data_IF_718980862986
#
_entry.id   IF_718980862986
#
_cell.length_a   1.000
_cell.length_b   1.000
_cell.length_c   1.000
_cell.angle_alpha   90.00
_cell.angle_beta   90.00
_cell.angle_gamma   90.00
#
_symmetry.space_group_name_H-M   'P 1'
#
loop_
_entity.id
_entity.type
_entity.pdbx_description
1 polymer ?
#
# COMPACT_ATOMS: atom_id res chain seq x y z
N UNK A 1 55.28 -10.95 15.93
CA UNK A 1 55.68 -9.97 14.45
C UNK A 1 54.44 -9.93 14.47
N UNK A 2 54.26 -8.25 14.37
CA UNK A 2 53.11 -7.45 14.10
C UNK A 2 53.50 -6.58 12.71
N UNK A 3 52.84 -7.30 11.71
CA UNK A 3 53.70 -6.48 9.96
C UNK A 3 52.95 -4.81 9.85
N UNK A 4 53.70 -4.30 9.91
CA UNK A 4 53.12 -2.74 9.90
C UNK A 4 51.93 -2.39 8.57
N UNK A 5 51.16 -2.04 8.93
CA UNK A 5 50.10 -1.51 7.96
C UNK A 5 50.68 -0.19 7.51
N UNK A 6 50.89 -0.35 6.12
CA UNK A 6 51.25 0.30 5.58
C UNK A 6 50.47 1.96 5.79
N UNK A 7 50.96 3.17 5.79
CA UNK A 7 50.00 4.42 5.97
C UNK A 7 49.18 4.71 5.16
N UNK A 8 49.78 4.41 3.87
CA UNK A 8 48.76 4.49 2.73
C UNK A 8 47.76 3.62 2.22
N UNK A 9 48.06 2.03 2.59
CA UNK A 9 46.37 1.44 2.71
C UNK A 9 45.76 1.44 4.22
N UNK A 10 45.82 2.58 5.24
CA UNK A 10 45.19 2.97 6.10
C UNK A 10 44.14 3.60 5.50
N UNK A 11 45.35 5.12 5.11
CA UNK A 11 44.71 5.94 4.16
C UNK A 11 43.54 5.46 3.34
N UNK A 12 43.80 5.09 2.43
CA UNK A 12 43.21 4.16 1.40
C UNK A 12 41.67 3.84 1.52
N UNK A 13 41.81 2.99 3.14
CA UNK A 13 40.96 1.81 3.70
C UNK A 13 40.08 3.22 4.45
N UNK A 14 40.73 3.92 4.77
CA UNK A 14 39.85 5.65 5.71
C UNK A 14 39.13 6.41 4.48
N UNK A 15 39.75 6.25 3.89
CA UNK A 15 38.70 6.97 1.98
C UNK A 15 37.76 6.43 1.80
N UNK A 16 37.90 5.11 1.52
CA UNK A 16 36.73 4.58 1.21
C UNK A 16 35.45 4.26 1.98
N UNK A 17 35.91 4.11 3.04
CA UNK A 17 35.04 4.28 4.10
C UNK A 17 34.31 5.52 4.33
N UNK A 18 34.82 6.53 4.43
CA UNK A 18 34.24 7.81 4.10
C UNK A 18 33.48 8.17 2.95
N UNK A 19 33.83 7.55 1.67
CA UNK A 19 33.08 7.64 0.44
C UNK A 19 31.59 6.59 0.61
N UNK A 20 32.35 4.99 0.92
CA UNK A 20 31.15 4.93 1.41
C UNK A 20 29.97 5.45 2.36
N UNK A 21 30.00 5.91 3.46
CA UNK A 21 29.37 6.83 4.32
C UNK A 21 28.59 8.04 3.06
N UNK A 22 29.26 8.71 2.14
CA UNK A 22 29.17 10.04 1.85
C UNK A 22 27.71 9.42 0.86
N UNK A 23 28.04 8.57 0.28
CA UNK A 23 26.94 7.74 -0.91
C UNK A 23 26.13 6.94 -0.37
N UNK A 24 26.02 6.71 0.76
CA UNK A 24 24.91 6.45 1.69
C UNK A 24 24.08 7.02 2.31
N UNK A 25 24.60 8.10 2.54
CA UNK A 25 23.79 9.53 2.99
C UNK A 25 23.31 9.95 1.80
N UNK A 26 23.99 10.40 0.72
CA UNK A 26 23.26 10.99 0.03
C UNK A 26 22.54 9.54 -1.02
N UNK A 27 22.24 8.62 -1.48
CA UNK A 27 21.00 7.27 -1.24
C UNK A 27 20.22 7.20 -0.67
N UNK A 28 20.72 7.76 0.52
CA UNK A 28 19.52 8.24 1.73
C UNK A 28 18.66 8.87 1.13
N UNK A 29 19.32 10.21 1.17
CA UNK A 29 18.36 11.66 0.64
C UNK A 29 17.68 11.20 -0.45
N UNK A 30 18.34 10.60 -1.44
CA UNK A 30 17.33 10.24 -2.77
C UNK A 30 17.00 9.41 -2.43
N UNK A 31 16.57 8.39 -1.37
CA UNK A 31 15.50 7.28 -1.01
C UNK A 31 14.46 8.52 -0.61
N UNK A 32 14.43 9.15 0.30
CA UNK A 32 13.96 9.75 0.70
C UNK A 32 12.52 11.01 0.28
N UNK A 33 13.32 11.21 -1.09
CA UNK A 33 12.77 12.57 -2.06
C UNK A 33 11.99 11.34 -2.93
N UNK A 34 12.53 10.00 -3.70
CA UNK A 34 11.84 9.43 -4.41
C UNK A 34 11.19 8.33 -4.10
N UNK A 35 11.03 8.03 -2.91
CA UNK A 35 10.24 7.26 -2.61
C UNK A 35 8.65 7.81 -1.80
N UNK A 36 8.07 6.69 -2.23
CA UNK A 36 6.60 6.92 -1.32
C UNK A 36 6.95 7.32 -0.26
N UNK A 37 5.87 8.13 0.60
CA UNK A 37 6.41 8.67 2.33
C UNK A 37 5.83 7.01 2.66
N UNK A 38 6.73 7.12 4.50
CA UNK A 38 6.37 6.02 5.09
C UNK A 38 5.10 5.80 6.11
N UNK A 39 4.82 5.00 6.64
CA UNK A 39 3.96 4.84 7.26
C UNK A 39 3.51 5.70 8.17
N UNK A 40 4.09 6.46 9.31
CA UNK A 40 4.08 7.38 9.86
C UNK A 40 3.61 8.85 9.15
N UNK A 41 4.48 9.24 8.08
CA UNK A 41 3.99 10.29 7.66
C UNK A 41 2.54 10.24 6.87
N UNK A 42 2.28 9.09 6.37
CA UNK A 42 0.96 8.94 5.47
C UNK A 42 -0.26 8.56 6.20
N UNK A 43 -0.11 8.16 7.61
CA UNK A 43 -1.19 8.50 9.07
C UNK A 43 -1.24 9.71 9.41
N UNK A 44 0.05 10.73 9.46
CA UNK A 44 -0.44 12.12 9.89
C UNK A 44 -1.22 12.68 8.51
N UNK A 45 -1.00 12.43 7.25
CA UNK A 45 -1.50 13.18 6.18
C UNK A 45 -2.75 12.62 6.26
N UNK A 46 -3.46 12.09 6.91
CA UNK A 46 -5.04 11.73 6.48
C UNK A 46 -6.04 12.73 6.93
N UNK A 47 -5.62 13.14 7.87
CA UNK A 47 -6.95 14.27 8.25
C UNK A 47 -6.67 15.73 7.40
N UNK A 48 -5.46 15.66 6.86
CA UNK A 48 -5.40 17.25 5.94
C UNK A 48 -5.59 17.17 4.45
N UNK A 49 -5.54 15.96 4.03
CA UNK A 49 -6.40 15.47 2.84
C UNK A 49 -8.17 15.78 2.60
N UNK A 50 -7.83 16.67 1.71
CA UNK A 50 -9.00 17.45 1.09
C UNK A 50 -10.13 16.89 0.13
N UNK A 51 -11.35 16.82 -0.11
CA UNK A 51 -11.94 15.81 0.06
C UNK A 51 -12.38 16.09 -2.21
N UNK A 52 -11.90 17.14 -2.25
CA UNK A 52 -11.72 17.72 -3.85
C UNK A 52 -10.99 17.07 -4.86
N UNK A 53 -11.75 17.36 -6.02
CA UNK A 53 -10.68 17.07 -7.57
C UNK A 53 -9.66 17.68 -7.61
N UNK A 54 -8.03 17.16 -7.94
CA UNK A 54 -7.09 17.53 -8.39
C UNK A 54 -6.96 17.69 -10.10
N UNK A 55 -7.77 16.72 -10.57
CA UNK A 55 -6.94 16.25 -12.15
C UNK A 55 -8.50 15.98 -12.83
N UNK A 56 -8.17 16.06 -14.05
CA UNK A 56 -9.41 15.93 -15.00
C UNK A 56 -9.37 14.70 -16.15
N UNK A 57 -8.37 13.68 -15.65
CA UNK A 57 -8.48 12.99 -16.65
C UNK A 57 -9.56 11.85 -16.58
N UNK A 58 -9.75 10.85 -17.03
CA UNK A 58 -11.16 9.96 -17.05
C UNK A 58 -10.68 8.61 -17.35
N UNK A 59 -11.20 7.48 -17.14
CA UNK A 59 -11.06 6.34 -17.44
C UNK A 59 -11.68 6.32 -18.95
N UNK A 60 -11.12 4.67 -19.68
CA UNK A 60 -12.14 4.76 -20.80
C UNK A 60 -13.63 4.10 -20.65
N UNK A 61 -14.63 4.40 -21.06
CA UNK A 61 -15.82 3.66 -20.89
C UNK A 61 -15.72 2.03 -21.26
N UNK A 62 -16.64 1.19 -20.33
CA UNK A 62 -16.49 0.12 -20.35
C UNK A 62 -15.26 -0.12 -19.83
N UNK A 63 -14.58 0.00 -19.50
CA UNK A 63 -13.02 -0.59 -18.50
C UNK A 63 -13.33 -1.08 -17.36
N UNK A 64 -12.55 -1.54 -16.66
CA UNK A 64 -12.62 -2.02 -15.49
C UNK A 64 -12.25 -0.87 -14.80
N UNK A 65 -11.38 0.08 -14.89
CA UNK A 65 -11.53 1.65 -14.16
C UNK A 65 -12.48 2.46 -14.28
N UNK A 66 -13.76 2.48 -15.45
CA UNK A 66 -14.60 2.61 -15.12
C UNK A 66 -15.59 2.72 -14.29
N UNK A 67 -15.96 1.03 -14.27
CA UNK A 67 -16.45 0.53 -13.18
C UNK A 67 -16.18 0.85 -11.53
N UNK A 68 -14.96 0.66 -11.82
CA UNK A 68 -14.51 1.13 -10.10
C UNK A 68 -14.35 2.58 -10.08
N UNK A 69 -14.34 3.73 -10.66
CA UNK A 69 -14.76 4.94 -10.53
C UNK A 69 -16.42 5.40 -9.94
N UNK A 70 -17.59 4.57 -10.56
CA UNK A 70 -18.76 4.15 -9.91
C UNK A 70 -18.91 3.94 -8.35
N UNK A 71 -17.86 2.95 -8.31
CA UNK A 71 -17.71 2.62 -6.52
C UNK A 71 -16.84 3.34 -5.79
N UNK A 72 -16.07 4.38 -6.28
CA UNK A 72 -15.10 5.24 -5.85
C UNK A 72 -16.23 6.23 -5.41
N UNK A 73 -16.76 7.24 -6.32
CA UNK A 73 -17.85 7.78 -5.71
C UNK A 73 -18.62 7.72 -4.62
N UNK A 74 -19.09 6.47 -4.86
CA UNK A 74 -20.00 5.96 -3.28
C UNK A 74 -19.63 6.00 -1.79
N UNK A 75 -18.42 5.99 -1.88
CA UNK A 75 -17.45 5.79 -0.65
C UNK A 75 -17.04 6.80 0.19
N UNK A 76 -17.42 6.80 1.37
CA UNK A 76 -17.91 7.80 2.33
C UNK A 76 -16.15 8.84 2.03
N UNK A 77 -16.15 10.12 2.39
CA UNK A 77 -14.89 10.70 2.21
C UNK A 77 -14.03 10.63 3.53
N UNK A 78 -14.03 9.64 4.96
CA UNK A 78 -12.86 9.35 5.22
C UNK A 78 -12.72 8.24 4.94
N UNK A 79 -13.32 7.02 4.03
CA UNK A 79 -12.60 6.10 3.12
C UNK A 79 -12.15 6.51 2.28
N UNK A 80 -12.34 7.92 1.70
CA UNK A 80 -11.50 7.95 0.17
C UNK A 80 -9.96 8.61 1.10
N UNK A 81 -10.14 9.84 1.91
CA UNK A 81 -9.08 10.10 2.45
C UNK A 81 -8.25 9.44 2.91
N UNK A 82 -8.83 8.31 4.07
CA UNK A 82 -8.01 6.94 3.96
C UNK A 82 -7.06 5.93 2.81
N UNK A 83 -7.72 6.55 1.55
CA UNK A 83 -7.25 5.65 0.39
C UNK A 83 -5.93 6.97 -0.23
N UNK A 84 -6.65 7.61 -0.43
CA UNK A 84 -5.65 8.82 -0.85
C UNK A 84 -4.59 8.82 0.21
N UNK A 85 -4.62 9.14 0.88
CA UNK A 85 -3.35 8.90 1.88
C UNK A 85 -2.05 7.42 1.89
N UNK A 86 -2.80 6.14 1.41
CA UNK A 86 -2.07 4.85 1.16
C UNK A 86 -1.23 4.93 -0.34
N UNK A 87 -2.54 5.58 -1.28
CA UNK A 87 -1.99 5.85 -2.45
C UNK A 87 -1.00 7.13 -3.14
N UNK A 88 -0.29 7.58 -1.75
CA UNK A 88 0.23 8.79 -2.39
C UNK A 88 -0.22 10.28 -2.62
N UNK A 89 -2.16 10.07 -2.79
CA UNK A 89 -2.93 11.21 -3.89
C UNK A 89 -2.70 12.57 -3.02
N UNK A 90 -2.79 13.35 -3.94
CA UNK A 90 -2.62 14.75 -3.72
C UNK A 90 -4.13 15.11 -3.24
N UNK A 91 -5.71 14.62 -2.89
CA UNK A 91 -6.40 14.75 -3.04
C UNK A 91 -7.21 13.09 -2.74
N UNK A 92 -8.76 13.82 -1.84
CA UNK A 92 -9.48 12.14 -2.12
C UNK A 92 -11.05 12.14 -2.73
N UNK A 93 -10.61 13.24 -3.79
CA UNK A 93 -11.77 13.32 -4.70
C UNK A 93 -11.55 12.19 -6.02
N UNK A 94 -12.55 11.45 -6.06
CA UNK A 94 -12.94 9.95 -6.80
C UNK A 94 -11.82 9.76 -8.35
N UNK A 95 -12.08 10.89 -9.00
CA UNK A 95 -11.06 10.83 -10.27
C UNK A 95 -9.32 10.94 -9.69
N UNK A 96 -9.34 11.69 -9.12
CA UNK A 96 -7.63 11.68 -8.72
C UNK A 96 -6.99 10.34 -7.79
N UNK A 97 -8.26 9.96 -7.14
CA UNK A 97 -7.79 8.70 -6.64
C UNK A 97 -7.86 7.35 -7.25
N UNK A 98 -8.37 7.18 -8.04
CA UNK A 98 -8.48 6.38 -9.85
C UNK A 98 -7.53 6.37 -10.25
N UNK A 99 -7.02 7.71 -11.12
CA UNK A 99 -5.44 8.35 -11.50
C UNK A 99 -4.33 7.78 -10.81
N UNK A 100 -4.23 8.15 -9.46
CA UNK A 100 -3.99 7.43 -8.52
C UNK A 100 -3.15 5.99 -8.31
N UNK A 101 -4.35 5.19 -8.74
CA UNK A 101 -4.32 3.50 -8.75
C UNK A 101 -3.59 2.99 -10.15
N UNK A 102 -4.38 4.09 -11.30
CA UNK A 102 -3.26 3.68 -12.45
C UNK A 102 -2.03 4.10 -12.70
N UNK A 103 -1.54 5.04 -12.02
CA UNK A 103 -0.25 5.26 -11.94
C UNK A 103 0.49 4.49 -10.99
N UNK A 104 -0.03 3.69 -10.31
CA UNK A 104 0.87 3.28 -9.32
C UNK A 104 1.62 2.39 -9.74
N UNK A 105 2.85 1.80 -9.26
CA UNK A 105 3.99 1.31 -9.52
C UNK A 105 4.53 0.33 -8.63
N UNK A 106 3.53 -1.06 -8.84
CA UNK A 106 3.35 -1.90 -8.39
C UNK A 106 4.72 -2.81 -8.37
N UNK A 107 5.20 -3.02 -9.43
CA UNK A 107 6.50 -3.58 -9.62
C UNK A 107 7.98 -2.80 -10.37
N UNK A 108 8.91 -3.05 -10.11
CA UNK A 108 10.39 -1.97 -10.60
C UNK A 108 10.16 -1.89 -12.25
N UNK A 109 9.56 -2.86 -13.16
CA UNK A 109 9.64 -2.62 -14.82
C UNK A 109 8.63 -1.61 -14.58
N UNK A 110 7.09 -1.16 -14.12
CA UNK A 110 6.36 -0.37 -14.08
C UNK A 110 7.10 0.66 -13.98
N UNK A 111 8.41 1.17 -12.78
CA UNK A 111 9.05 2.22 -12.61
C UNK A 111 9.59 2.68 -14.03
N UNK A 112 10.04 1.92 -14.59
CA UNK A 112 11.16 1.95 -15.81
C UNK A 112 10.09 1.87 -17.09
N UNK A 113 9.21 1.80 -17.56
CA UNK A 113 7.89 1.94 -18.35
C UNK A 113 7.55 3.30 -18.80
N UNK A 114 7.55 4.29 -19.55
CA UNK A 114 7.15 5.98 -19.27
C UNK A 114 6.30 5.91 -20.53
N UNK A 115 6.19 4.82 -21.37
CA UNK A 115 5.17 4.86 -22.26
C UNK A 115 3.87 4.40 -22.13
N UNK A 116 3.67 3.63 -20.80
CA UNK A 116 2.63 3.45 -20.27
C UNK A 116 1.97 3.76 -18.84
N UNK A 117 1.91 5.05 -18.90
CA UNK A 117 1.52 6.32 -17.64
C UNK A 117 0.51 6.10 -16.85
N UNK A 118 -0.56 5.03 -17.34
CA UNK A 118 -1.46 4.76 -17.14
C UNK A 118 -2.24 2.97 -17.36
N UNK A 119 -2.13 2.44 -15.85
CA UNK A 119 -2.71 1.19 -15.97
C UNK A 119 -3.75 0.55 -15.83
N UNK A 120 -5.19 0.15 -16.61
CA UNK A 120 -5.93 -0.39 -16.31
C UNK A 120 -6.12 -1.24 -14.75
N UNK A 121 -7.37 -0.43 -13.97
CA UNK A 121 -7.39 -1.51 -12.70
C UNK A 121 -7.22 -2.62 -12.82
N UNK A 122 -7.99 -3.85 -13.58
CA UNK A 122 -7.59 -4.76 -14.04
C UNK A 122 -6.18 -5.21 -14.23
N UNK A 123 -5.41 -4.95 -14.68
CA UNK A 123 -3.71 -4.81 -14.60
C UNK A 123 -3.23 -4.73 -14.05
N UNK A 124 -3.41 -3.87 -13.58
CA UNK A 124 -2.90 -3.34 -11.50
C UNK A 124 -2.86 -4.69 -10.84
N UNK A 125 -4.45 -4.91 -10.56
CA UNK A 125 -4.68 -6.12 -9.73
C UNK A 125 -4.12 -7.80 -10.29
N UNK A 126 -3.93 -7.78 -11.55
CA UNK A 126 -2.97 -8.60 -11.94
C UNK A 126 -1.44 -8.84 -11.24
N UNK A 127 -0.96 -7.73 -11.88
CA UNK A 127 0.22 -7.50 -11.22
C UNK A 127 0.54 -7.77 -9.56
N UNK A 128 -0.77 -6.93 -9.12
CA UNK A 128 -0.23 -7.60 -7.58
C UNK A 128 -0.74 -8.92 -6.96
N UNK A 129 -1.11 -9.54 -7.96
CA UNK A 129 -1.59 -10.89 -7.96
C UNK A 129 -0.15 -12.03 -8.28
N UNK A 130 0.32 -11.76 -9.20
CA UNK A 130 1.74 -12.23 -9.74
C UNK A 130 2.38 -11.37 -8.42
N UNK A 131 2.85 -10.29 -7.98
CA UNK A 131 3.47 -10.39 -6.47
C UNK A 131 3.40 -11.25 -5.28
N UNK A 132 2.00 -11.28 -4.76
CA UNK A 132 1.74 -12.14 -3.87
C UNK A 132 1.63 -13.60 -4.30
N UNK A 133 2.36 -13.82 -5.01
CA UNK A 133 2.40 -15.36 -5.82
C UNK A 133 1.36 -15.95 -5.97
N UNK A 134 0.07 -15.29 -6.27
CA UNK A 134 -1.37 -16.22 -6.37
C UNK A 134 -1.37 -16.07 -8.06
N UNK A 135 -2.16 -17.34 -8.30
CA UNK A 135 -2.24 -17.94 -9.60
C UNK A 135 -3.10 -16.44 -9.62
N UNK A 136 -2.66 -15.71 -11.02
CA UNK A 136 -3.97 -15.01 -11.32
C UNK A 136 -4.69 -15.48 -12.53
N UNK A 137 -6.01 -15.17 -12.60
CA UNK A 137 -7.03 -14.84 -13.79
C UNK A 137 -7.02 -13.87 -14.31
N UNK A 138 -7.73 -14.39 -15.50
CA UNK A 138 -7.77 -13.33 -16.46
C UNK A 138 -8.20 -11.84 -16.80
N UNK A 139 -8.02 -10.94 -16.86
CA UNK A 139 -7.61 -9.35 -17.22
C UNK A 139 -9.25 -9.37 -17.10
N UNK A 140 -10.17 -9.93 -17.84
CA UNK A 140 -11.60 -9.98 -18.13
C UNK A 140 -12.40 -10.70 -16.76
N UNK A 141 -11.60 -11.48 -15.92
CA UNK A 141 -11.91 -12.05 -14.74
C UNK A 141 -11.32 -11.55 -13.77
N UNK A 142 -11.42 -9.87 -13.49
CA UNK A 142 -10.67 -9.57 -12.54
C UNK A 142 -11.33 -9.06 -11.10
N UNK A 143 -12.35 -9.83 -11.17
CA UNK A 143 -13.38 -9.42 -9.65
C UNK A 143 -12.66 -11.21 -9.11
N UNK A 144 -12.59 -12.00 -9.50
CA UNK A 144 -12.11 -13.03 -9.31
C UNK A 144 -10.53 -13.10 -8.46
N UNK A 145 -9.63 -12.20 -9.58
CA UNK A 145 -8.41 -11.50 -8.81
C UNK A 145 -8.47 -10.77 -7.50
N UNK A 146 -9.71 -9.67 -7.40
CA UNK A 146 -10.10 -9.02 -6.66
C UNK A 146 -10.23 -10.63 -5.19
N UNK A 147 -10.89 -10.91 -5.04
CA UNK A 147 -11.11 -11.85 -3.95
C UNK A 147 -10.07 -12.66 -3.73
N UNK A 148 -9.06 -12.78 -4.51
CA UNK A 148 -7.84 -13.90 -4.80
C UNK A 148 -6.68 -12.68 -3.98
N UNK A 149 -6.50 -11.41 -4.49
CA UNK A 149 -5.96 -10.61 -3.46
C UNK A 149 -5.68 -10.54 -1.85
N UNK A 150 -7.70 -10.46 -1.42
CA UNK A 150 -8.16 -9.44 -0.99
C UNK A 150 -7.67 -10.54 0.39
N UNK A 151 -7.91 -12.41 0.06
CA UNK A 151 -7.23 -13.50 0.84
C UNK A 151 -5.47 -13.20 1.33
N UNK A 152 -4.94 -12.88 0.38
CA UNK A 152 -3.64 -12.74 0.39
C UNK A 152 -3.22 -11.70 0.87
N UNK A 153 -3.54 -10.65 0.38
CA UNK A 153 -3.27 -9.61 1.35
C UNK A 153 -3.47 -9.50 2.75
N UNK A 154 -4.59 -10.38 3.39
CA UNK A 154 -5.05 -10.35 4.85
C UNK A 154 -3.90 -11.35 5.61
N UNK A 155 -3.20 -12.40 4.52
CA UNK A 155 -2.60 -13.48 4.86
C UNK A 155 -1.25 -12.77 5.53
N UNK A 156 -1.33 -11.87 4.60
CA UNK A 156 0.43 -11.07 4.33
C UNK A 156 0.10 -10.31 5.94
N UNK A 157 -0.77 -9.42 5.56
CA UNK A 157 -1.02 -8.74 7.22
C UNK A 157 -1.25 -9.19 8.51
N UNK A 158 -1.53 -10.98 8.53
CA UNK A 158 -0.95 -11.98 9.63
C UNK A 158 0.30 -11.70 9.79
N UNK A 159 0.99 -11.89 9.20
CA UNK A 159 2.18 -12.10 8.83
C UNK A 159 2.98 -11.00 9.52
N UNK A 160 2.67 -9.97 9.57
CA UNK A 160 2.96 -8.47 9.98
C UNK A 160 2.89 -8.21 11.18
N UNK A 161 1.86 -8.74 11.96
CA UNK A 161 1.81 -8.70 13.10
C UNK A 161 2.74 -8.87 14.56
N UNK A 162 2.97 -8.24 15.53
CA UNK A 162 4.20 -8.73 16.25
C UNK A 162 3.32 -9.99 16.72
N UNK A 163 5.06 -10.91 17.15
CA UNK A 163 4.98 -11.63 17.46
C UNK A 163 3.78 -12.21 18.63
N UNK A 164 3.90 -11.07 19.51
CA UNK A 164 2.83 -11.31 20.73
C UNK A 164 1.44 -11.31 20.70
N UNK A 165 1.06 -10.52 19.65
CA UNK A 165 -0.29 -10.74 19.26
C UNK A 165 -0.55 -11.64 18.13
N UNK A 166 0.24 -12.50 17.56
CA UNK A 166 -0.46 -13.59 16.75
C UNK A 166 -1.19 -14.97 17.04
N UNK A 167 -0.62 -14.94 18.46
CA UNK A 167 -1.36 -15.94 19.05
C UNK A 167 -2.39 -16.12 19.32
N UNK A 168 -2.68 -14.83 19.99
CA UNK A 168 -3.98 -14.12 20.33
C UNK A 168 -4.63 -13.86 19.26
N UNK A 169 -4.48 -13.44 18.34
CA UNK A 169 -5.41 -13.22 16.96
C UNK A 169 -6.00 -14.38 16.18
N UNK A 170 -4.52 -15.06 16.37
CA UNK A 170 -5.12 -16.61 15.16
C UNK A 170 -5.65 -17.35 15.92
N UNK A 171 -6.43 -17.22 17.24
CA UNK A 171 -6.73 -18.12 17.76
C UNK A 171 -8.61 -17.33 17.99
N UNK A 172 -8.96 -15.96 17.94
CA UNK A 172 -10.23 -15.38 17.48
C UNK A 172 -10.34 -15.19 15.89
N UNK A 173 -9.67 -15.33 15.26
CA UNK A 173 -9.83 -14.82 13.71
C UNK A 173 -8.97 -15.72 12.56
N UNK A 174 -10.00 -16.76 12.21
CA UNK A 174 -9.34 -17.19 10.47
C UNK A 174 -8.29 -16.18 9.76
N UNK A 175 -7.37 -16.95 8.83
CA UNK A 175 -6.13 -16.01 8.13
C UNK A 175 -7.23 -16.34 6.73
N UNK A 176 -7.39 -15.01 5.62
CA UNK A 176 -7.74 -14.61 4.76
C UNK A 176 -9.30 -14.07 4.60
N UNK A 177 -9.79 -14.08 5.47
CA UNK A 177 -11.30 -13.91 5.48
C UNK A 177 -11.14 -12.45 5.93
N UNK A 178 -9.89 -11.52 6.28
CA UNK A 178 -10.26 -9.83 6.16
C UNK A 178 -9.87 -9.38 7.61
N UNK A 179 -10.14 -10.13 8.48
CA UNK A 179 -9.98 -10.11 9.69
C UNK A 179 -8.73 -9.15 10.25
N UNK A 180 -8.08 -9.16 9.20
CA UNK A 180 -6.12 -8.59 9.48
C UNK A 180 -6.23 -7.33 8.74
N UNK A 181 -7.09 -7.67 7.72
CA UNK A 181 -7.23 -5.85 6.87
C UNK A 181 -7.51 -5.15 7.51
N UNK A 182 -8.65 -5.32 8.19
CA UNK A 182 -9.65 -4.37 8.95
C UNK A 182 -9.43 -3.92 10.64
N UNK A 183 -8.63 -5.21 11.62
CA UNK A 183 -7.27 -4.91 11.97
C UNK A 183 -6.82 -3.88 12.07
N UNK A 184 -5.50 -4.24 10.66
CA UNK A 184 -4.75 -3.08 10.83
C UNK A 184 -5.52 -1.36 10.73
N UNK A 185 -6.40 -1.69 9.53
CA UNK A 185 -7.11 -0.17 9.64
C UNK A 185 -7.44 0.61 10.62
N UNK A 186 -8.13 -0.37 11.50
CA UNK A 186 -8.32 0.42 12.73
C UNK A 186 -7.07 0.88 13.72
N UNK A 187 -6.52 0.23 13.45
CA UNK A 187 -5.29 0.96 14.82
C UNK A 187 -4.40 1.96 13.54
N UNK A 188 -4.38 2.03 12.53
CA UNK A 188 -3.42 2.77 11.36
C UNK A 188 -4.95 4.11 11.46
N UNK A 189 -6.09 3.96 11.35
CA UNK A 189 -7.11 5.03 11.77
C UNK A 189 -6.59 5.65 13.56
N UNK A 190 -6.55 5.12 14.28
CA UNK A 190 -6.03 5.28 15.29
C UNK A 190 -4.77 6.26 15.38
N UNK A 191 -3.40 5.96 14.80
CA UNK A 191 -2.59 6.84 14.25
C UNK A 191 -3.09 7.50 14.13
N UNK A 192 -3.65 8.15 12.74
CA UNK A 192 -4.31 9.08 12.38
C UNK A 192 -4.77 10.02 13.02
N UNK A 193 -5.06 9.95 14.77
CA UNK A 193 -6.02 10.72 15.08
C UNK A 193 -7.26 10.48 14.99
N UNK A 194 -8.11 9.69 14.30
CA UNK A 194 -9.62 9.80 14.34
C UNK A 194 -10.39 9.17 15.27
N UNK A 195 -10.99 9.88 16.25
CA UNK A 195 -11.93 9.89 17.72
C UNK A 195 -12.28 8.18 17.50
N UNK A 196 -12.71 7.86 17.16
CA UNK A 196 -13.60 6.44 16.80
C UNK A 196 -12.87 5.13 17.20
N UNK A 197 -11.23 5.50 17.33
CA UNK A 197 -10.54 3.91 16.63
C UNK A 197 -9.40 4.10 17.87
N UNK A 198 -9.07 2.78 18.77
CA UNK A 198 -8.12 2.83 19.11
C UNK A 198 -6.99 2.20 19.14
N UNK A 199 -5.48 1.90 19.73
CA UNK A 199 -4.21 1.41 19.08
C UNK A 199 -4.30 0.09 19.66
N UNK A 200 -5.23 -0.63 20.70
CA UNK A 200 -6.03 -1.75 20.67
C UNK A 200 -4.66 -3.25 20.72
N UNK A 201 -3.63 -2.71 21.62
CA UNK A 201 -2.52 -3.64 21.33
C UNK A 201 -1.37 -3.57 20.86
N UNK A 202 -1.73 -2.64 20.08
CA UNK A 202 -0.05 -2.36 18.89
C UNK A 202 0.82 -0.71 19.49
N UNK A 203 1.94 -1.22 19.78
CA UNK A 203 3.19 -0.78 20.03
C UNK A 203 3.51 0.39 19.29
N UNK A 204 4.05 1.83 19.69
CA UNK A 204 4.35 2.82 18.54
C UNK A 204 4.96 2.55 17.85
N UNK A 205 5.87 1.18 17.41
CA UNK A 205 6.76 0.95 16.44
C UNK A 205 6.36 -0.02 15.78
N UNK A 206 5.00 -0.44 15.51
CA UNK A 206 4.30 -1.59 15.16
C UNK A 206 3.38 -1.14 13.96
N UNK A 207 4.32 -0.96 12.56
CA UNK A 207 3.98 -0.79 11.95
C UNK A 207 3.59 -2.01 10.75
N UNK A 208 2.72 -1.93 9.22
CA UNK A 208 2.44 -2.93 8.34
C UNK A 208 3.69 -3.23 8.02
N UNK A 209 4.08 -4.82 7.65
CA UNK A 209 5.27 -5.16 6.67
C UNK A 209 4.68 -5.04 5.81
N UNK A 210 4.22 -4.53 4.94
CA UNK A 210 3.46 -4.51 3.35
C UNK A 210 3.42 -3.09 2.62
N UNK A 211 3.90 -3.10 1.65
CA UNK A 211 3.45 -1.56 1.02
C UNK A 211 1.91 -1.16 1.09
N UNK A 212 1.90 0.38 1.21
CA UNK A 212 1.22 0.41 1.55
C UNK A 212 0.23 0.54 0.05
N UNK A 213 0.64 0.38 -0.60
CA UNK A 213 -0.19 0.31 -2.27
C UNK A 213 -1.18 -1.24 -2.80
N UNK A 214 -0.59 -1.61 -1.53
CA UNK A 214 -0.88 -3.02 -1.28
C UNK A 214 -2.31 -3.18 -0.24
N UNK A 215 -2.16 -2.89 0.64
CA UNK A 215 -3.11 -2.35 1.86
C UNK A 215 -3.87 -1.81 0.77
N UNK A 216 -4.13 -0.50 0.34
CA UNK A 216 -4.87 0.19 -0.73
C UNK A 216 -5.74 -1.08 -1.43
N UNK A 217 -4.72 -1.58 -2.28
CA UNK A 217 -5.88 -2.66 -3.07
C UNK A 217 -6.36 -3.50 -2.33
N UNK A 218 -5.73 -4.25 -1.32
CA UNK A 218 -6.51 -5.28 -0.23
C UNK A 218 -7.27 -4.63 -0.02
N UNK A 219 -7.85 -3.35 0.28
CA UNK A 219 -9.12 -2.36 1.02
C UNK A 219 -9.73 -2.42 0.13
N UNK A 220 -9.76 -2.00 -1.01
CA UNK A 220 -10.56 -1.73 -2.41
C UNK A 220 -11.48 -3.19 -2.54
N UNK A 221 -10.39 -4.39 -2.65
CA UNK A 221 -11.05 -5.35 -3.20
C UNK A 221 -11.47 -5.79 -1.93
N UNK A 222 -11.60 -5.81 -0.77
CA UNK A 222 -12.28 -5.88 0.72
C UNK A 222 -13.41 -5.66 0.87
N UNK A 223 -13.86 -3.95 0.33
CA UNK A 223 -14.82 -3.09 0.60
C UNK A 223 -15.60 -4.03 -0.63
N UNK A 224 -15.20 -4.13 -1.96
CA UNK A 224 -16.02 -5.08 -3.31
C UNK A 224 -16.75 -5.89 -2.77
N UNK A 225 -15.99 -7.30 -2.46
CA UNK A 225 -16.05 -8.48 -1.35
C UNK A 225 -17.80 -8.44 -0.72
N UNK A 226 -17.36 -7.59 0.40
CA UNK A 226 -18.24 -7.34 0.99
C UNK A 226 -19.53 -6.58 0.76
N UNK A 227 -19.54 -5.96 -0.23
CA UNK A 227 -20.75 -5.59 -0.68
C UNK A 227 -21.57 -6.55 -1.80
N UNK A 228 -20.50 -7.75 -2.44
CA UNK A 228 -21.22 -8.18 -3.62
C UNK A 228 -22.14 -9.69 -2.46
N UNK A 229 -21.15 -10.09 -1.26
CA UNK A 229 -21.90 -10.99 -0.51
C UNK A 229 -23.08 -9.97 0.14
N UNK A 230 -23.76 -8.86 0.67
CA UNK A 230 -24.40 -8.42 0.97
C UNK A 230 -25.67 -8.31 -0.51
N UNK A 231 -25.22 -8.49 -1.47
CA UNK A 231 -26.25 -8.38 -2.53
C UNK A 231 -26.27 -9.99 -3.00
N UNK A 232 -25.65 -10.85 -2.27
CA UNK A 232 -26.14 -12.45 -2.73
C UNK A 232 -27.47 -12.99 -2.00
N UNK A 233 -27.87 -12.06 -0.89
CA UNK A 233 -28.82 -12.54 0.20
C UNK A 233 -30.36 -11.58 -0.32
N UNK A 234 -30.47 -10.97 -1.32
CA UNK A 234 -31.50 -10.42 -1.30
C UNK A 234 -32.53 -10.77 -2.28
#
# INVERSE_FOLDING_TARGET
MAGYKSRRRWLAERWLARQQDRLGEHLGRLRDQLLPLGWPERMARVASIGDGETVHWRPRDGSSSAELLVWLERLEPRQRRWLASLLDAPSAGPVTLLEALERLQLDWRSQLNPLTPHREYATQLRILASLLEVAAAAESAYLDNEQRIYRAVDERLFGSLPLRLRAELANRYPVGEGHYVRWWYERLMARAGEPDYDLAGAGPQDWPDIPAAWMALGWLCGLRVSESDGNAGQ
#
